data_IF_853586136032
#
_entry.id   IF_853586136032
#
_cell.length_a   1.000
_cell.length_b   1.000
_cell.length_c   1.000
_cell.angle_alpha   90.00
_cell.angle_beta   90.00
_cell.angle_gamma   90.00
#
_symmetry.space_group_name_H-M   'P 1'
#
loop_
_entity.id
_entity.type
_entity.pdbx_description
1 polymer ?
#
# COMPACT_ATOMS: atom_id res chain seq x y z
N UNK A 1 -21.83 10.08 4.20
CA UNK A 1 -21.02 10.64 2.56
C UNK A 1 -21.33 9.67 2.15
N UNK A 2 -21.28 9.85 0.58
CA UNK A 2 -21.30 9.07 -0.31
C UNK A 2 -19.55 9.11 -1.31
N UNK A 3 -19.13 8.02 -1.11
CA UNK A 3 -17.95 7.76 -2.27
C UNK A 3 -17.97 8.86 -3.78
N UNK A 4 -17.65 9.69 -3.51
CA UNK A 4 -17.39 10.26 -5.25
C UNK A 4 -16.59 10.00 -5.82
N UNK A 5 -16.89 9.35 -7.65
CA UNK A 5 -16.10 9.26 -8.16
C UNK A 5 -16.19 10.12 -9.57
N UNK A 6 -15.00 10.71 -9.35
CA UNK A 6 -14.48 12.05 -10.61
C UNK A 6 -14.14 10.88 -11.71
N UNK A 7 -14.70 10.78 -12.99
CA UNK A 7 -13.91 10.70 -14.20
C UNK A 7 -14.06 11.40 -15.42
N UNK A 8 -13.53 11.60 -15.79
CA UNK A 8 -13.36 12.50 -17.20
C UNK A 8 -13.61 11.71 -18.10
N UNK A 9 -15.20 11.50 -18.85
CA UNK A 9 -15.43 10.37 -19.72
C UNK A 9 -15.91 9.03 -19.29
N UNK A 10 -16.49 8.15 -19.92
CA UNK A 10 -16.47 6.75 -19.69
C UNK A 10 -15.50 5.97 -19.24
N UNK A 11 -15.42 5.23 -18.17
CA UNK A 11 -14.12 4.17 -17.98
C UNK A 11 -14.03 3.49 -18.75
N UNK A 12 -12.80 3.24 -19.45
CA UNK A 12 -11.73 1.61 -19.64
C UNK A 12 -12.32 0.61 -19.29
N UNK A 13 -12.21 -0.42 -20.38
CA UNK A 13 -12.12 -2.10 -19.60
C UNK A 13 -11.06 -2.11 -18.50
N UNK A 14 -10.06 -1.30 -18.87
CA UNK A 14 -8.70 -1.45 -17.32
C UNK A 14 -9.55 -0.73 -15.93
N UNK A 15 -9.70 0.40 -16.44
CA UNK A 15 -10.52 1.16 -15.13
C UNK A 15 -11.35 0.70 -14.10
N UNK A 16 -12.08 0.07 -15.46
CA UNK A 16 -13.68 -0.68 -14.93
C UNK A 16 -13.25 -1.93 -14.10
N UNK A 17 -11.96 -2.83 -14.63
CA UNK A 17 -11.34 -3.93 -13.74
C UNK A 17 -10.78 -3.23 -11.95
N UNK A 18 -10.22 -2.36 -12.15
CA UNK A 18 -9.70 -1.57 -10.93
C UNK A 18 -10.77 -1.25 -10.03
N UNK A 19 -11.23 -0.38 -10.57
CA UNK A 19 -12.33 -0.38 -9.94
C UNK A 19 -13.52 -0.94 -8.86
N UNK A 20 -13.69 -1.90 -9.87
CA UNK A 20 -14.70 -3.04 -9.26
C UNK A 20 -13.98 -4.17 -8.02
N UNK A 21 -12.57 -4.50 -8.40
CA UNK A 21 -11.23 -5.01 -7.49
C UNK A 21 -11.12 -4.50 -6.35
N UNK A 22 -11.15 -2.89 -6.42
CA UNK A 22 -11.04 -1.69 -5.33
C UNK A 22 -12.29 -1.77 -4.53
N UNK A 23 -13.26 -1.77 -5.15
CA UNK A 23 -14.61 -1.46 -4.21
C UNK A 23 -15.06 -2.18 -3.19
N UNK A 24 -14.84 -3.51 -2.60
CA UNK A 24 -15.07 -4.09 -1.25
C UNK A 24 -14.36 -2.91 -0.23
N UNK A 25 -13.08 -2.30 -0.53
CA UNK A 25 -12.28 -1.93 0.41
C UNK A 25 -12.81 -0.59 0.45
N UNK A 26 -13.31 0.01 -0.69
CA UNK A 26 -13.79 1.79 -0.58
C UNK A 26 -15.29 1.38 -0.05
N UNK A 27 -15.82 0.21 -0.14
CA UNK A 27 -17.18 0.16 0.88
C UNK A 27 -16.84 -0.19 2.00
N UNK A 28 -15.73 -0.80 2.71
CA UNK A 28 -15.06 -0.82 4.03
C UNK A 28 -14.84 0.63 5.01
N UNK A 29 -14.30 1.54 4.21
CA UNK A 29 -13.53 2.64 3.99
C UNK A 29 -14.85 3.36 4.94
N UNK A 30 -15.83 3.29 3.83
CA UNK A 30 -17.25 3.74 4.64
C UNK A 30 -17.56 3.83 5.48
N UNK A 31 -17.85 2.10 5.96
CA UNK A 31 -18.17 1.62 6.99
C UNK A 31 -17.38 2.38 8.33
N UNK A 32 -16.09 2.27 8.26
CA UNK A 32 -15.17 2.98 9.78
C UNK A 32 -14.99 4.10 9.59
N UNK A 33 -15.89 5.13 8.92
CA UNK A 33 -15.74 6.58 8.29
C UNK A 33 -14.70 7.08 7.73
N UNK A 34 -13.69 6.43 6.99
CA UNK A 34 -12.43 7.12 6.71
C UNK A 34 -13.56 8.19 5.17
N UNK A 35 -12.77 9.19 5.06
CA UNK A 35 -13.50 10.26 4.19
C UNK A 35 -12.29 9.29 3.05
N UNK A 36 -12.53 8.48 1.93
CA UNK A 36 -12.43 8.38 0.72
C UNK A 36 -13.07 8.31 -0.38
N UNK A 37 -12.68 9.28 -1.33
CA UNK A 37 -12.86 9.29 -3.32
C UNK A 37 -11.67 8.27 -4.02
N UNK A 38 -12.52 8.41 -4.87
CA UNK A 38 -11.91 7.32 -6.28
C UNK A 38 -11.67 8.55 -7.22
N UNK A 39 -10.41 8.70 -7.34
CA UNK A 39 -9.78 9.91 -9.09
C UNK A 39 -9.72 8.43 -10.07
N UNK A 40 -9.98 8.78 -11.00
CA UNK A 40 -9.35 7.89 -12.28
C UNK A 40 -8.99 8.49 -13.23
N UNK A 41 -7.98 9.00 -13.59
CA UNK A 41 -7.52 9.84 -14.78
C UNK A 41 -6.10 9.19 -15.57
N UNK A 42 -5.66 9.70 -16.69
CA UNK A 42 -5.38 9.37 -17.44
C UNK A 42 -3.41 9.34 -17.04
N UNK A 43 -2.93 8.69 -17.32
CA UNK A 43 -1.15 8.48 -17.17
C UNK A 43 -0.26 8.03 -18.07
N UNK A 44 -0.20 8.90 -19.34
CA UNK A 44 1.07 8.31 -20.19
C UNK A 44 2.34 8.24 -19.90
N UNK A 45 2.73 9.08 -18.44
CA UNK A 45 4.40 8.88 -18.15
C UNK A 45 4.56 7.05 -17.54
N UNK A 46 5.40 6.42 -18.18
CA UNK A 46 6.18 5.31 -17.98
C UNK A 46 6.63 5.63 -16.46
N UNK A 47 6.73 4.17 -15.29
CA UNK A 47 7.51 3.99 -14.05
C UNK A 47 6.37 4.89 -12.97
N UNK A 48 5.33 5.12 -13.65
CA UNK A 48 3.87 5.73 -12.85
C UNK A 48 3.08 4.60 -11.82
N UNK A 49 3.05 4.50 -10.99
CA UNK A 49 2.34 3.45 -10.17
C UNK A 49 1.12 3.68 -10.66
N UNK A 50 0.20 2.32 -10.79
CA UNK A 50 -1.16 2.42 -11.54
C UNK A 50 -1.96 3.09 -10.59
N UNK A 51 -1.79 2.53 -9.28
CA UNK A 51 -2.27 3.23 -8.16
C UNK A 51 -2.05 3.77 -6.85
N UNK A 52 -2.50 4.98 -6.25
CA UNK A 52 -1.45 5.46 -5.61
C UNK A 52 -2.69 6.52 -4.29
N UNK A 53 -2.58 6.48 -3.45
CA UNK A 53 -2.96 7.30 -2.52
C UNK A 53 -2.80 8.89 -2.72
N UNK A 54 -3.63 9.89 -2.83
CA UNK A 54 -3.30 11.43 -2.19
C UNK A 54 -4.34 11.88 -0.88
N UNK A 55 -3.42 12.92 -0.40
CA UNK A 55 -4.55 13.49 0.85
C UNK A 55 -4.52 14.58 0.75
N UNK A 56 -5.76 15.28 0.21
CA UNK A 56 -5.90 16.91 -0.28
C UNK A 56 -6.88 17.32 0.58
N UNK A 57 -7.22 17.72 1.32
CA UNK A 57 -7.96 18.71 2.08
C UNK A 57 -8.61 18.05 3.01
N UNK A 58 -7.84 17.45 4.13
CA UNK A 58 -8.22 16.61 4.86
C UNK A 58 -9.39 15.22 4.03
N UNK A 59 -9.17 14.39 2.88
CA UNK A 59 -9.72 13.63 2.26
C UNK A 59 -8.46 12.40 1.67
N UNK A 60 -8.91 11.54 1.48
CA UNK A 60 -8.41 10.61 0.61
C UNK A 60 -8.53 10.60 -0.70
N UNK A 61 -7.97 10.81 -1.46
CA UNK A 61 -8.27 10.40 -2.80
C UNK A 61 -7.31 8.85 -3.36
N UNK A 62 -7.94 7.77 -3.59
CA UNK A 62 -7.20 6.67 -4.20
C UNK A 62 -7.32 6.72 -5.66
N UNK A 63 -6.66 7.16 -6.15
CA UNK A 63 -6.20 7.33 -7.67
C UNK A 63 -5.83 6.21 -8.34
N UNK A 64 -6.73 6.42 -9.72
CA UNK A 64 -6.38 4.96 -10.53
C UNK A 64 -6.02 5.75 -11.73
N UNK A 65 -4.33 5.25 -12.13
CA UNK A 65 -4.05 6.31 -12.73
C UNK A 65 -3.20 4.94 -14.55
N UNK A 66 -4.68 4.52 -14.72
CA UNK A 66 -4.82 3.20 -15.87
C UNK A 66 -4.58 3.77 -17.38
N UNK A 67 -5.52 4.97 -17.95
CA UNK A 67 -5.73 5.28 -19.01
C UNK A 67 -4.03 5.55 -19.52
N UNK A 68 -3.43 5.05 -20.58
CA UNK A 68 -2.30 5.35 -21.02
C UNK A 68 -1.40 4.98 -20.60
N UNK A 69 -1.59 4.42 -19.32
CA UNK A 69 0.01 3.85 -18.56
C UNK A 69 0.10 2.18 -19.17
N UNK A 70 1.18 1.93 -19.44
CA UNK A 70 1.55 0.88 -19.92
C UNK A 70 1.85 0.04 -18.50
N UNK A 71 2.11 0.58 -17.10
CA UNK A 71 2.64 -0.48 -16.09
C UNK A 71 0.74 -0.87 -15.21
N UNK A 72 0.25 -0.26 -15.66
CA UNK A 72 -1.30 -0.89 -15.33
C UNK A 72 -1.79 -2.30 -15.60
N UNK A 73 -1.51 -1.91 -17.15
CA UNK A 73 -1.36 -3.41 -17.65
C UNK A 73 -0.39 -4.74 -17.76
N UNK A 74 0.36 -4.38 -16.94
CA UNK A 74 1.71 -5.12 -16.70
C UNK A 74 1.75 -5.42 -15.35
N UNK A 75 0.89 -4.93 -14.62
CA UNK A 75 0.93 -5.52 -13.20
C UNK A 75 -0.02 -6.51 -13.05
N UNK A 76 -1.48 -6.44 -13.67
CA UNK A 76 -2.48 -7.23 -14.10
C UNK A 76 -2.22 -8.74 -14.52
N UNK A 77 -0.67 -8.62 -15.36
CA UNK A 77 -0.42 -9.16 -16.30
C UNK A 77 0.17 -10.65 -15.04
N UNK A 78 1.20 -10.15 -14.67
CA UNK A 78 1.86 -10.46 -13.10
C UNK A 78 0.86 -11.28 -12.36
N UNK A 79 -0.56 -11.51 -12.05
CA UNK A 79 -1.53 -11.51 -11.12
C UNK A 79 -2.31 -12.85 -11.67
N UNK A 80 -2.05 -14.34 -10.88
CA UNK A 80 -2.93 -15.48 -11.43
C UNK A 80 -4.38 -14.86 -11.77
N UNK A 81 -4.89 -15.35 -12.49
CA UNK A 81 -6.30 -14.89 -12.78
C UNK A 81 -7.56 -15.45 -11.82
N UNK A 82 -7.38 -16.37 -10.98
CA UNK A 82 -7.84 -16.92 -9.60
C UNK A 82 -7.69 -16.23 -8.49
N UNK A 83 -6.48 -15.57 -8.68
CA UNK A 83 -5.90 -14.23 -7.31
C UNK A 83 -6.39 -12.86 -8.27
N UNK A 84 -6.56 -12.81 -8.82
CA UNK A 84 -7.08 -11.26 -9.13
C UNK A 84 -7.53 -10.63 -8.94
N UNK A 85 -8.68 -11.02 -8.11
CA UNK A 85 -9.63 -9.67 -7.36
C UNK A 85 -9.24 -9.73 -6.08
N UNK A 86 -8.98 -10.31 -5.34
CA UNK A 86 -8.00 -10.42 -3.92
C UNK A 86 -7.15 -9.34 -4.19
N UNK A 87 -6.31 -9.85 -5.33
CA UNK A 87 -5.25 -8.95 -5.09
C UNK A 87 -5.09 -7.97 -5.69
N UNK A 88 -6.22 -7.31 -6.16
CA UNK A 88 -6.91 -5.89 -6.40
C UNK A 88 -7.40 -5.30 -4.66
N UNK A 89 -7.66 -5.86 -4.36
CA UNK A 89 -8.72 -5.54 -3.02
C UNK A 89 -7.44 -5.76 -2.17
N UNK A 90 -6.23 -6.08 -2.09
CA UNK A 90 -5.10 -6.08 -1.26
C UNK A 90 -4.52 -5.11 -1.17
N UNK A 91 -4.66 -4.47 -2.78
CA UNK A 91 -3.74 -2.93 -3.58
C UNK A 91 -4.12 -1.97 -2.81
N UNK A 92 -6.02 -2.08 -2.92
CA UNK A 92 -6.69 -1.15 -2.66
C UNK A 92 -6.69 -1.03 -0.69
N UNK A 93 -6.49 -1.84 0.12
CA UNK A 93 -6.34 -2.11 1.02
C UNK A 93 -5.22 -1.23 1.28
N UNK A 94 -3.83 -1.54 0.96
CA UNK A 94 -2.53 -1.34 1.13
C UNK A 94 -2.81 0.67 1.20
N UNK A 95 -3.57 1.02 0.08
CA UNK A 95 -3.79 2.35 0.46
C UNK A 95 -4.48 3.62 1.20
N UNK A 96 -5.48 2.62 1.62
CA UNK A 96 -6.10 2.43 2.54
C UNK A 96 -5.60 3.23 4.14
N UNK A 97 -4.40 1.50 4.34
CA UNK A 97 -3.42 2.03 4.96
C UNK A 97 -2.63 3.33 5.41
N UNK A 98 -1.96 3.91 3.82
CA UNK A 98 -1.77 5.37 4.12
C UNK A 98 -2.47 6.34 4.47
N UNK A 99 -3.84 6.45 3.83
CA UNK A 99 -4.80 6.90 4.30
C UNK A 99 -4.97 7.05 6.03
N UNK A 100 -5.20 6.03 6.66
CA UNK A 100 -5.30 5.92 8.00
C UNK A 100 -3.88 6.41 8.53
N UNK A 101 -2.72 6.47 7.99
CA UNK A 101 -1.81 7.51 9.05
C UNK A 101 -1.71 8.99 8.56
N UNK A 102 -2.40 9.14 7.49
CA UNK A 102 -2.88 10.25 7.19
C UNK A 102 -3.37 10.83 8.31
N UNK A 103 -4.65 10.33 8.30
CA UNK A 103 -6.25 11.14 9.07
C UNK A 103 -5.55 10.70 10.86
N UNK A 104 -4.65 10.01 10.77
CA UNK A 104 -4.70 9.92 12.59
C UNK A 104 -2.73 10.91 12.34
N UNK A 105 -2.85 12.03 11.56
CA UNK A 105 -1.63 12.98 11.90
C UNK A 105 -0.03 12.20 12.01
N UNK A 106 -0.05 10.72 11.46
CA UNK A 106 0.86 9.88 12.32
C UNK A 106 1.76 9.43 10.83
N UNK A 107 1.69 10.30 9.75
CA UNK A 107 2.41 10.31 8.36
C UNK A 107 4.03 10.81 8.87
N UNK A 108 4.31 9.82 8.54
CA UNK A 108 6.02 9.60 8.56
C UNK A 108 6.33 9.62 10.12
N UNK A 109 5.56 9.55 10.83
CA UNK A 109 6.06 9.51 12.21
C UNK A 109 6.62 7.75 12.67
N UNK A 110 6.99 8.11 13.77
CA UNK A 110 7.84 6.54 14.82
C UNK A 110 7.35 6.38 15.86
N UNK A 111 6.95 5.25 16.72
CA UNK A 111 6.47 5.23 17.52
C UNK A 111 7.59 5.66 18.70
N UNK A 112 7.11 6.13 19.55
CA UNK A 112 7.72 6.72 21.21
C UNK A 112 9.09 5.78 21.08
N UNK A 113 10.37 6.49 21.46
CA UNK A 113 11.64 5.63 21.64
C UNK A 113 12.47 4.79 20.40
N UNK A 114 11.68 4.81 19.52
CA UNK A 114 12.04 4.75 18.29
C UNK A 114 13.19 5.59 17.64
N UNK A 115 14.36 4.78 17.21
CA UNK A 115 15.55 6.30 16.43
C UNK A 115 15.52 5.71 15.48
N UNK A 116 15.79 6.10 14.04
CA UNK A 116 15.96 5.87 12.84
C UNK A 116 17.49 5.63 12.92
N UNK A 117 18.47 4.83 12.76
CA UNK A 117 19.54 4.61 12.37
C UNK A 117 20.01 5.20 10.97
N UNK A 118 21.58 5.81 11.21
CA UNK A 118 21.89 6.62 9.82
C UNK A 118 23.22 6.27 9.62
N UNK A 119 23.43 6.12 8.15
CA UNK A 119 24.69 6.35 7.33
C UNK A 119 26.41 7.02 8.29
N UNK A 120 26.97 6.79 8.97
CA UNK A 120 27.94 8.13 8.92
C UNK A 120 28.40 8.62 7.54
N UNK A 121 29.05 9.75 7.36
CA UNK A 121 29.84 10.25 6.53
C UNK A 121 28.84 10.88 5.46
N UNK A 122 27.57 10.72 5.37
CA UNK A 122 26.72 11.85 4.16
C UNK A 122 26.96 13.29 4.21
N UNK A 123 26.55 13.86 2.89
CA UNK A 123 26.54 15.24 2.84
C UNK A 123 25.13 15.47 3.65
N UNK A 124 25.15 16.62 3.95
CA UNK A 124 23.72 16.92 4.66
C UNK A 124 22.38 16.51 3.39
N UNK A 125 22.54 17.09 1.90
CA UNK A 125 21.43 16.78 0.87
C UNK A 125 21.38 15.31 1.09
N UNK A 126 22.55 14.64 0.92
CA UNK A 126 22.35 12.89 0.64
C UNK A 126 21.88 12.35 2.34
N UNK A 127 21.70 13.00 3.61
CA UNK A 127 21.04 12.20 4.75
C UNK A 127 20.17 12.66 4.53
N UNK A 128 19.17 14.07 4.48
CA UNK A 128 17.92 14.40 3.72
C UNK A 128 17.62 13.85 3.32
N UNK A 129 17.94 13.41 1.79
CA UNK A 129 16.89 12.62 0.57
C UNK A 129 17.21 11.45 1.50
N UNK A 130 18.04 10.26 2.18
CA UNK A 130 18.07 9.09 2.57
C UNK A 130 17.09 9.39 3.58
N UNK A 131 16.82 9.93 4.63
CA UNK A 131 15.94 10.22 5.77
C UNK A 131 14.62 9.88 5.08
N UNK A 132 14.27 10.97 4.17
CA UNK A 132 13.05 10.91 3.49
C UNK A 132 12.61 9.74 3.63
N UNK A 133 13.89 8.93 2.06
CA UNK A 133 13.08 7.48 1.27
C UNK A 133 13.56 6.42 2.82
N UNK A 134 13.59 6.53 3.71
CA UNK A 134 13.45 5.37 5.09
C UNK A 134 12.14 5.88 5.67
N UNK A 135 11.72 7.14 5.65
CA UNK A 135 10.58 7.70 6.39
C UNK A 135 9.12 6.90 5.27
N UNK A 136 9.67 6.94 3.87
CA UNK A 136 8.52 6.46 3.24
C UNK A 136 8.44 5.01 3.12
N UNK A 137 9.74 4.40 3.42
CA UNK A 137 9.57 2.50 3.32
C UNK A 137 8.97 2.20 4.12
N UNK A 138 9.02 2.83 5.62
CA UNK A 138 8.49 2.58 6.81
C UNK A 138 6.81 2.90 6.51
N UNK A 139 6.30 3.33 5.86
CA UNK A 139 5.06 4.38 5.61
C UNK A 139 4.61 2.36 4.57
N UNK A 140 5.17 2.40 3.75
CA UNK A 140 4.79 1.04 2.61
C UNK A 140 4.94 -0.10 3.55
N UNK A 141 6.10 -0.16 4.42
CA UNK A 141 6.06 -1.40 5.13
C UNK A 141 4.25 -1.51 6.40
N UNK A 142 4.17 -0.31 6.31
CA UNK A 142 2.63 -0.63 7.13
C UNK A 142 1.89 -0.68 6.11
N UNK A 143 1.66 -0.16 5.29
CA UNK A 143 0.69 -0.28 4.31
C UNK A 143 0.45 -1.88 3.49
N UNK A 144 1.52 -2.67 3.21
CA UNK A 144 1.62 -3.73 2.93
C UNK A 144 1.28 -4.26 4.22
N UNK A 145 1.35 -4.31 5.45
CA UNK A 145 1.10 -5.51 6.16
C UNK A 145 -0.84 -5.05 6.66
N UNK A 146 -0.53 -3.59 6.47
CA UNK A 146 -2.36 -3.19 6.01
C UNK A 146 -3.07 -4.20 5.10
N UNK A 147 -2.36 -4.31 3.74
CA UNK A 147 -3.16 -4.84 2.68
C UNK A 147 -3.16 -6.58 2.83
N UNK A 148 -2.18 -7.00 3.96
CA UNK A 148 -2.22 -8.32 4.18
C UNK A 148 -2.77 -8.84 5.53
N UNK A 149 -2.84 -7.72 6.12
CA UNK A 149 -4.51 -8.20 7.26
C UNK A 149 -5.50 -7.95 6.42
N UNK A 150 -6.18 -7.36 5.81
CA UNK A 150 -7.02 -7.43 4.84
C UNK A 150 -7.22 -8.50 4.08
N UNK A 151 -6.33 -9.40 3.41
CA UNK A 151 -6.35 -10.87 3.01
C UNK A 151 -6.49 -11.52 3.79
N UNK A 152 -5.73 -11.71 5.27
CA UNK A 152 -6.14 -12.64 6.40
C UNK A 152 -7.93 -12.22 6.35
N UNK A 153 -8.39 -11.23 6.95
CA UNK A 153 -9.86 -11.29 7.07
C UNK A 153 -10.75 -11.82 6.16
N UNK A 154 -10.61 -11.29 4.84
CA UNK A 154 -11.26 -11.15 3.34
C UNK A 154 -10.99 -12.67 2.50
N UNK A 155 -9.59 -13.01 2.49
CA UNK A 155 -9.51 -14.19 1.85
C UNK A 155 -8.66 -15.59 2.41
N UNK A 156 -8.55 -15.66 3.25
CA UNK A 156 -7.88 -16.15 4.83
C UNK A 156 -7.58 -17.67 3.94
N UNK A 157 -8.50 -18.02 2.93
CA UNK A 157 -7.83 -19.79 1.68
C UNK A 157 -6.75 -19.43 0.65
N UNK A 158 -6.48 -17.60 0.64
CA UNK A 158 -5.83 -17.41 -0.13
C UNK A 158 -4.24 -16.19 0.37
N UNK A 159 -4.11 -16.45 1.54
CA UNK A 159 -3.59 -15.33 2.06
C UNK A 159 -2.07 -16.26 1.85
N UNK A 160 -1.42 -17.19 1.80
CA UNK A 160 -0.24 -17.87 1.60
C UNK A 160 -0.19 -17.44 0.33
N UNK A 161 -1.02 -17.55 -1.03
CA UNK A 161 -0.77 -17.10 -2.29
C UNK A 161 -0.30 -15.80 -2.60
N UNK A 162 -1.25 -14.75 -1.92
CA UNK A 162 -1.38 -13.45 -1.85
C UNK A 162 0.50 -12.92 -1.30
N UNK A 163 0.06 -13.43 0.01
CA UNK A 163 1.50 -13.12 0.86
C UNK A 163 2.64 -13.41 0.03
N UNK A 164 2.86 -14.65 -0.90
CA UNK A 164 3.64 -14.80 -1.90
C UNK A 164 3.89 -13.92 -3.32
N UNK A 165 2.82 -13.40 -3.83
CA UNK A 165 2.58 -12.71 -5.03
C UNK A 165 3.47 -11.36 -4.50
N UNK A 166 2.47 -10.96 -3.07
CA UNK A 166 3.28 -9.06 -3.03
C UNK A 166 4.83 -9.96 -2.86
N UNK A 167 5.06 -10.70 -2.24
CA UNK A 167 6.78 -10.55 -1.89
C UNK A 167 6.97 -11.10 -2.91
N UNK A 168 6.96 -11.19 -4.16
CA UNK A 168 7.38 -11.47 -5.68
C UNK A 168 7.63 -9.79 -6.25
N UNK A 169 6.05 -9.03 -6.20
CA UNK A 169 5.92 -7.94 -6.50
C UNK A 169 7.21 -7.09 -5.71
N UNK A 170 7.33 -6.83 -4.68
CA UNK A 170 8.41 -6.78 -4.02
C UNK A 170 9.86 -6.35 -4.46
N UNK A 171 10.34 -8.01 -4.39
CA UNK A 171 11.53 -8.29 -4.98
C UNK A 171 11.66 -8.18 -6.70
N UNK A 172 10.63 -7.57 -7.39
CA UNK A 172 10.31 -7.56 -8.97
C UNK A 172 10.94 -6.33 -9.02
N UNK A 173 12.49 -6.17 -9.47
CA UNK A 173 13.39 -4.68 -10.02
C UNK A 173 13.48 -4.05 -8.70
N UNK A 174 13.78 -4.74 -7.90
CA UNK A 174 14.15 -4.50 -6.03
C UNK A 174 15.18 -3.66 -6.14
N UNK A 175 15.39 -2.23 -5.49
CA UNK A 175 16.09 -1.32 -5.23
C UNK A 175 16.23 -1.25 -3.98
N UNK A 176 17.67 -1.72 -3.18
CA UNK A 176 17.62 -2.49 -1.39
C UNK A 176 17.54 -1.14 -0.69
N UNK A 177 16.92 -0.60 0.19
CA UNK A 177 16.68 0.18 0.95
C UNK A 177 15.88 1.30 0.37
N UNK A 178 15.42 1.00 -0.84
CA UNK A 178 14.18 1.87 -1.46
C UNK A 178 13.21 2.03 -0.98
N UNK A 179 12.14 2.96 -1.09
CA UNK A 179 10.72 3.29 -0.47
C UNK A 179 9.94 1.21 -0.63
N UNK A 180 9.59 1.33 -1.67
CA UNK A 180 9.40 -0.22 -2.06
C UNK A 180 9.69 -1.71 -1.09
N UNK A 181 10.88 -1.32 -0.76
CA UNK A 181 11.44 -2.62 0.28
C UNK A 181 11.33 -2.47 1.35
N UNK A 182 10.27 -3.48 1.41
CA UNK A 182 9.58 -3.83 2.42
C UNK A 182 9.69 -5.62 2.79
N UNK A 183 10.12 -6.47 2.45
CA UNK A 183 10.66 -7.12 2.72
C UNK A 183 10.75 -7.65 4.04
N UNK A 184 11.29 -6.95 4.85
CA UNK A 184 11.75 -6.95 6.26
C UNK A 184 9.97 -7.54 7.13
N UNK A 185 8.95 -6.61 6.72
CA UNK A 185 7.85 -6.61 7.23
C UNK A 185 7.22 -7.76 6.43
N UNK A 186 7.03 -7.74 4.94
CA UNK A 186 6.64 -9.14 4.71
C UNK A 186 6.74 -10.46 5.16
N UNK A 187 8.59 -10.52 5.86
CA UNK A 187 8.83 -11.66 6.22
C UNK A 187 8.56 -11.91 7.54
N UNK A 188 7.61 -11.28 8.47
CA UNK A 188 7.29 -10.84 9.72
C UNK A 188 5.46 -11.80 8.94
N UNK A 189 5.16 -11.15 8.32
CA UNK A 189 3.78 -11.58 7.80
C UNK A 189 3.69 -12.89 7.22
N UNK A 190 4.93 -13.74 7.06
CA UNK A 190 4.52 -15.08 6.47
C UNK A 190 3.87 -16.02 6.97
N UNK A 191 3.52 -15.78 8.66
CA UNK A 191 2.50 -16.24 9.70
C UNK A 191 1.34 -15.59 9.75
N UNK A 192 0.41 -15.59 8.80
CA UNK A 192 -0.63 -15.14 8.96
C UNK A 192 -1.30 -14.47 10.61
N UNK A 193 -0.81 -15.43 11.86
CA UNK A 193 -1.09 -15.27 12.89
C UNK A 193 -0.16 -13.64 13.54
N UNK A 194 0.82 -13.54 13.08
CA UNK A 194 1.02 -12.19 13.56
C UNK A 194 0.08 -10.96 13.41
N UNK A 195 -1.03 -10.75 12.28
CA UNK A 195 -1.78 -10.25 11.80
C UNK A 195 -3.14 -10.29 12.42
N UNK A 196 -2.77 -10.26 13.80
CA UNK A 196 -4.13 -10.29 15.28
C UNK A 196 -4.43 -8.74 15.22
N UNK A 197 -5.37 -8.25 15.52
CA UNK A 197 -6.35 -7.45 15.74
C UNK A 197 -7.42 -7.00 15.58
N UNK A 198 -8.09 -6.05 16.45
CA UNK A 198 -9.70 -5.65 15.94
C UNK A 198 -10.47 -5.10 14.89
N UNK A 199 -8.95 -4.42 14.28
CA UNK A 199 -9.34 -4.29 12.67
C UNK A 199 -7.92 -4.61 11.55
N UNK A 200 -8.17 -4.14 10.23
CA UNK A 200 -6.60 -4.49 9.42
C UNK A 200 -5.78 -3.38 9.95
N UNK A 201 -5.95 -2.24 10.81
CA UNK A 201 -5.04 -0.44 11.19
C UNK A 201 -4.38 -1.66 12.59
N UNK A 202 -4.74 -1.85 13.38
CA UNK A 202 -4.22 -2.68 14.42
C UNK A 202 -3.56 -3.96 14.20
N UNK A 203 -4.05 -4.98 13.12
CA UNK A 203 -3.47 -6.17 12.96
C UNK A 203 -2.12 -5.74 12.46
N UNK A 204 -1.63 -4.38 11.77
CA UNK A 204 -0.69 -3.89 11.70
C UNK A 204 0.48 -3.22 12.39
N UNK A 205 0.01 -2.90 13.21
CA UNK A 205 0.55 -2.27 14.00
C UNK A 205 2.15 -3.42 15.12
N UNK A 206 1.34 -4.08 15.29
CA UNK A 206 2.99 -5.46 15.90
C UNK A 206 3.82 -5.25 14.71
N UNK A 207 3.49 -5.78 14.31
CA UNK A 207 4.63 -6.70 13.15
C UNK A 207 4.87 -5.31 12.57
N UNK A 208 4.51 -4.01 12.12
CA UNK A 208 5.60 -2.65 11.32
C UNK A 208 6.63 -2.35 13.02
N UNK A 209 5.91 -2.26 14.28
CA UNK A 209 7.23 -1.93 14.82
C UNK A 209 7.95 -2.88 15.38
N UNK A 210 7.66 -4.31 15.00
CA UNK A 210 8.80 -5.44 14.98
C UNK A 210 9.89 -5.50 13.70
N UNK A 211 9.35 -4.68 12.81
CA UNK A 211 9.89 -4.82 11.16
C UNK A 211 11.19 -2.98 11.53
N UNK A 212 10.70 -2.43 12.20
CA UNK A 212 11.23 -1.31 12.79
C UNK A 212 12.66 -1.37 13.27
N UNK A 213 12.59 -3.02 14.09
CA UNK A 213 13.79 -3.07 15.25
C UNK A 213 14.75 -3.62 14.03
N UNK A 214 14.38 -4.38 13.00
CA UNK A 214 15.19 -5.56 12.50
C UNK A 214 16.66 -4.58 11.60
N UNK A 215 17.52 -5.12 11.99
CA UNK A 215 18.38 -4.46 10.95
C UNK A 215 18.78 -4.28 9.82
N UNK A 216 19.05 -3.13 8.93
CA UNK A 216 19.21 -3.77 7.46
C UNK A 216 20.15 -4.25 7.12
N UNK A 217 19.91 -5.80 6.13
CA UNK A 217 21.13 -6.44 6.24
C UNK A 217 22.00 -5.96 5.02
#
# INVERSE_FOLDING_TARGET
>A
WAATVCVAGDLTEIETRWVRGAWPVVAFAKTVGLPLDIVVQPQPTPGKAPLALAFVDGRCKLVLSMRDNPDAQATLARIEPDLLDAALELMAAHELGHCRRYLDGAWLGVPAGFSPSEPAGLSPPLREAYLAMQAQRREEGYADLVGLAWARQHHPQLYARLHAWLQAERTHERVEGSQHDTLAWLRLAGDANVLAGASIFEAAVLPWKQGLAVPED
#
